data_IF_788451826836
#
_entry.id   IF_788451826836
#
_cell.length_a   1.000
_cell.length_b   1.000
_cell.length_c   1.000
_cell.angle_alpha   90.00
_cell.angle_beta   90.00
_cell.angle_gamma   90.00
#
_symmetry.space_group_name_H-M   'P 1'
#
loop_
_entity.id
_entity.type
_entity.pdbx_description
1 polymer ?
#
# COMPACT_ATOMS: atom_id res chain seq x y z
N UNK A 1 5.15 5.47 -12.19
CA UNK A 1 4.90 4.39 -12.34
C UNK A 1 4.71 3.99 -10.19
N UNK A 2 3.32 2.96 -10.06
CA UNK A 2 3.71 2.04 -8.64
C UNK A 2 4.55 1.11 -9.10
N UNK A 3 5.28 0.71 -8.07
CA UNK A 3 6.21 -0.22 -7.49
C UNK A 3 5.60 -1.51 -6.70
N UNK A 4 5.33 -2.50 -7.38
CA UNK A 4 4.90 -3.67 -6.89
C UNK A 4 6.36 -4.62 -6.01
N UNK A 5 6.11 -5.38 -5.00
CA UNK A 5 7.46 -6.18 -4.68
C UNK A 5 6.36 -7.22 -4.77
N UNK A 6 6.65 -8.23 -5.35
CA UNK A 6 6.20 -9.80 -4.99
C UNK A 6 7.12 -10.98 -4.92
N UNK A 7 7.00 -11.31 -3.56
CA UNK A 7 7.49 -12.55 -2.62
C UNK A 7 6.73 -14.02 -2.57
N UNK A 8 7.32 -14.72 -3.29
CA UNK A 8 7.29 -16.38 -3.29
C UNK A 8 7.41 -16.89 -4.57
N UNK A 9 6.68 -17.63 -5.03
CA UNK A 9 7.22 -19.08 -5.86
C UNK A 9 6.14 -18.45 -7.61
N UNK A 10 6.48 -19.25 -8.17
CA UNK A 10 5.50 -19.30 -9.99
C UNK A 10 4.32 -18.70 -9.66
N UNK A 11 3.52 -19.90 -8.78
CA UNK A 11 2.21 -19.01 -8.69
C UNK A 11 1.65 -17.74 -8.64
N UNK A 12 2.88 -16.65 -8.38
CA UNK A 12 2.85 -15.68 -8.26
C UNK A 12 2.61 -14.98 -10.11
N UNK A 13 3.14 -15.93 -11.26
CA UNK A 13 3.70 -15.17 -12.39
C UNK A 13 2.17 -15.04 -13.35
N UNK A 14 1.24 -15.40 -13.34
CA UNK A 14 -0.09 -15.27 -13.61
C UNK A 14 -0.34 -13.71 -13.20
N UNK A 15 -0.38 -13.55 -11.74
CA UNK A 15 -0.56 -12.25 -11.46
C UNK A 15 0.47 -11.24 -11.77
N UNK A 16 1.83 -10.96 -11.65
CA UNK A 16 2.38 -10.61 -12.56
C UNK A 16 2.61 -9.97 -13.74
N UNK A 17 2.02 -10.46 -15.25
CA UNK A 17 1.35 -10.32 -16.31
C UNK A 17 0.41 -9.31 -16.29
N UNK A 18 -0.88 -9.69 -15.24
CA UNK A 18 -1.88 -8.69 -15.12
C UNK A 18 -1.25 -7.68 -14.41
N UNK A 19 -0.63 -7.44 -13.88
CA UNK A 19 -0.01 -6.43 -12.62
C UNK A 19 0.69 -5.09 -13.78
N UNK A 20 1.46 -5.72 -14.98
CA UNK A 20 2.37 -5.20 -15.51
C UNK A 20 1.52 -4.37 -16.79
N UNK A 21 0.37 -5.24 -17.25
CA UNK A 21 -0.66 -4.61 -18.20
C UNK A 21 -1.18 -3.63 -17.60
N UNK A 22 -1.52 -3.85 -16.38
CA UNK A 22 -1.88 -2.52 -15.42
C UNK A 22 -1.15 -1.10 -14.81
N UNK A 23 0.45 -1.62 -15.74
CA UNK A 23 1.10 -0.11 -15.65
C UNK A 23 1.94 0.18 -14.15
N UNK A 24 2.01 -1.18 -13.63
CA UNK A 24 2.73 -1.38 -12.35
C UNK A 24 4.58 -2.00 -12.85
N UNK A 25 5.29 -1.27 -11.94
CA UNK A 25 6.73 -1.85 -11.94
C UNK A 25 6.60 -2.84 -10.94
N UNK A 26 6.89 -4.39 -11.69
CA UNK A 26 6.61 -5.17 -10.52
C UNK A 26 8.18 -6.25 -10.76
N UNK A 27 8.78 -6.30 -9.33
CA UNK A 27 9.63 -6.99 -9.56
C UNK A 27 9.12 -8.75 -8.52
N UNK A 28 9.55 -9.60 -9.10
CA UNK A 28 9.31 -10.89 -7.95
C UNK A 28 10.84 -11.44 -7.71
N UNK A 29 10.58 -11.50 -6.49
CA UNK A 29 11.80 -12.30 -5.68
C UNK A 29 11.20 -13.55 -5.28
N UNK A 30 11.82 -14.41 -4.79
CA UNK A 30 11.92 -15.68 -4.51
C UNK A 30 12.29 -15.80 -2.75
N UNK A 31 11.32 -16.08 -1.60
CA UNK A 31 11.75 -15.74 -0.71
C UNK A 31 13.56 -15.81 0.03
N UNK A 32 14.06 -15.24 0.50
CA UNK A 32 14.99 -15.19 0.87
C UNK A 32 16.34 -14.45 -0.26
N UNK A 33 16.04 -13.60 -1.54
CA UNK A 33 15.96 -12.94 -2.37
C UNK A 33 16.73 -11.68 -2.43
N UNK A 34 17.66 -11.16 -3.28
CA UNK A 34 18.40 -9.79 -3.05
C UNK A 34 17.22 -8.99 -3.02
N UNK A 35 16.25 -8.88 -3.74
CA UNK A 35 15.11 -7.49 -3.97
C UNK A 35 13.86 -8.01 -2.47
N UNK A 36 14.14 -8.73 -1.60
CA UNK A 36 13.18 -8.64 -0.27
C UNK A 36 14.73 -8.44 0.75
N UNK A 37 15.70 -8.26 0.28
CA UNK A 37 16.51 -7.72 1.13
C UNK A 37 16.27 -6.52 1.52
N UNK A 38 15.74 -5.27 1.38
CA UNK A 38 15.87 -3.98 1.71
C UNK A 38 16.30 -3.22 0.43
N UNK A 39 16.89 -3.78 -0.34
CA UNK A 39 17.25 -2.29 -1.72
C UNK A 39 16.45 -1.79 -2.15
N UNK A 40 15.15 -2.02 -2.59
CA UNK A 40 14.29 -1.89 -3.20
C UNK A 40 12.94 -1.11 -2.56
N UNK A 41 12.18 -0.18 -2.57
CA UNK A 41 11.47 0.92 -2.25
C UNK A 41 10.51 0.39 -2.44
N UNK A 42 9.45 -0.57 -2.73
CA UNK A 42 8.05 -0.75 -3.41
C UNK A 42 7.16 0.59 -2.26
N UNK A 43 5.79 0.33 -3.35
CA UNK A 43 4.97 1.31 -3.03
C UNK A 43 3.52 -0.09 -1.91
N UNK A 44 3.86 -1.25 -2.94
CA UNK A 44 3.03 -2.39 -2.26
C UNK A 44 3.81 -3.08 -2.23
N UNK A 45 3.74 -4.25 -0.96
CA UNK A 45 4.20 -5.64 -1.29
C UNK A 45 2.90 -6.51 -1.67
N UNK A 46 3.22 -7.64 -2.55
CA UNK A 46 2.74 -9.14 -2.44
C UNK A 46 3.21 -10.07 -1.83
N UNK A 47 2.63 -10.88 -0.88
CA UNK A 47 3.34 -12.15 -0.09
C UNK A 47 2.68 -13.31 -0.47
N UNK A 48 3.02 -14.46 -0.83
CA UNK A 48 2.60 -15.49 -1.18
C UNK A 48 3.01 -16.22 0.19
N UNK A 49 1.99 -16.31 1.51
CA UNK A 49 1.64 -17.43 2.29
C UNK A 49 1.41 -19.05 1.75
N UNK A 50 2.72 -19.59 2.03
CA UNK A 50 3.05 -20.90 1.99
C UNK A 50 2.89 -21.69 3.23
N UNK A 51 2.82 -23.22 3.01
CA UNK A 51 2.60 -24.34 4.33
C UNK A 51 4.37 -24.50 4.60
N UNK A 52 4.87 -23.97 5.18
CA UNK A 52 6.10 -23.66 5.83
C UNK A 52 6.55 -22.85 6.60
N UNK A 53 6.39 -23.15 7.94
CA UNK A 53 6.21 -22.77 9.12
C UNK A 53 7.73 -21.73 8.76
N UNK A 54 7.41 -20.63 9.47
CA UNK A 54 9.10 -19.76 9.91
C UNK A 54 9.66 -19.07 8.82
N UNK A 55 9.45 -18.73 7.47
CA UNK A 55 9.99 -17.94 6.70
C UNK A 55 10.41 -16.65 7.72
N UNK A 56 11.41 -16.95 8.18
CA UNK A 56 12.12 -15.62 9.00
C UNK A 56 11.93 -14.43 8.20
N UNK A 57 12.04 -14.07 6.83
CA UNK A 57 12.03 -12.86 5.91
C UNK A 57 10.44 -12.68 5.91
N UNK A 58 8.99 -13.05 5.86
CA UNK A 58 8.25 -13.35 6.21
C UNK A 58 7.65 -12.53 7.79
N UNK A 59 8.67 -13.01 8.78
CA UNK A 59 8.38 -12.85 10.01
C UNK A 59 9.11 -11.13 10.14
N UNK A 60 10.41 -11.11 9.58
CA UNK A 60 10.91 -9.82 9.19
C UNK A 60 9.93 -8.81 8.54
N UNK A 61 9.67 -9.17 7.76
CA UNK A 61 8.58 -7.86 6.80
C UNK A 61 7.54 -7.62 7.61
N UNK A 62 6.60 -8.50 8.24
CA UNK A 62 5.57 -7.84 9.37
C UNK A 62 6.12 -7.33 10.45
N UNK A 63 7.40 -7.89 11.23
CA UNK A 63 7.95 -7.12 12.49
C UNK A 63 8.31 -5.97 11.81
N UNK A 64 9.30 -5.65 10.94
CA UNK A 64 9.91 -4.21 10.52
C UNK A 64 8.83 -2.84 10.53
N UNK A 65 7.57 -3.31 9.97
CA UNK A 65 5.75 -2.74 9.95
C UNK A 65 5.40 -1.60 11.14
N UNK A 66 6.04 -2.65 12.57
CA UNK A 66 5.69 -1.34 13.63
C UNK A 66 5.88 -0.11 13.44
N UNK A 67 6.65 0.35 12.53
CA UNK A 67 7.87 1.59 12.52
C UNK A 67 6.60 2.51 11.84
N UNK A 68 5.70 2.26 11.03
CA UNK A 68 4.40 2.96 11.18
C UNK A 68 4.50 3.78 9.01
N UNK A 69 5.74 3.46 8.86
CA UNK A 69 5.96 4.17 7.60
C UNK A 69 6.20 2.96 6.45
N UNK A 70 5.89 1.50 6.64
CA UNK A 70 6.38 0.65 5.91
C UNK A 70 5.38 0.37 4.95
N UNK A 71 5.23 -0.29 3.19
CA UNK A 71 4.16 -0.32 2.66
C UNK A 71 2.91 -1.38 2.81
N UNK A 72 1.78 -0.92 2.67
CA UNK A 72 1.32 -2.17 2.78
C UNK A 72 1.39 -3.58 2.30
N UNK A 73 1.22 -4.50 2.79
CA UNK A 73 0.95 -6.33 2.36
C UNK A 73 0.40 -6.35 2.46
N UNK A 74 -0.38 -7.29 1.30
CA UNK A 74 -1.54 -8.32 0.63
C UNK A 74 -0.86 -9.83 0.92
N UNK A 75 -1.21 -10.20 1.25
CA UNK A 75 -1.30 -11.63 1.15
C UNK A 75 -2.05 -12.87 0.22
N UNK A 76 -1.47 -13.63 -0.58
CA UNK A 76 -1.64 -14.43 -1.49
C UNK A 76 -1.70 -15.87 -0.50
N UNK A 77 -2.45 -16.53 -0.73
CA UNK A 77 -2.64 -17.82 -0.19
C UNK A 77 -3.84 -19.02 -0.63
N UNK A 78 -3.49 -20.15 -0.44
CA UNK A 78 -4.42 -21.25 -0.78
C UNK A 78 -5.65 -21.23 -0.47
N UNK A 79 -6.63 -21.39 -0.65
CA UNK A 79 -8.12 -21.58 0.07
C UNK A 79 -8.28 -22.35 1.02
N UNK A 80 -7.81 -23.66 1.05
CA UNK A 80 -7.56 -24.19 2.39
C UNK A 80 -7.12 -23.46 3.60
N UNK A 81 -6.13 -22.45 3.45
CA UNK A 81 -5.21 -21.90 4.50
C UNK A 81 -6.04 -20.79 4.76
N UNK A 82 -7.61 -20.41 4.79
CA UNK A 82 -8.13 -19.12 5.25
C UNK A 82 -7.95 -19.48 6.70
N UNK A 83 -8.91 -20.80 6.92
CA UNK A 83 -9.14 -21.16 8.00
C UNK A 83 -8.26 -20.98 9.41
N UNK A 84 -6.56 -21.07 8.66
CA UNK A 84 -5.14 -20.68 9.26
C UNK A 84 -4.83 -19.43 9.67
N UNK A 85 -5.37 -18.67 9.07
CA UNK A 85 -5.03 -17.04 9.06
C UNK A 85 -4.77 -16.52 10.36
N UNK A 86 -3.96 -16.11 10.61
CA UNK A 86 -3.91 -15.59 11.95
C UNK A 86 -4.08 -14.04 11.91
N UNK A 87 -5.43 -13.01 12.54
CA UNK A 87 -5.48 -11.99 12.02
C UNK A 87 -4.19 -10.92 12.61
N UNK A 88 -3.90 -11.53 13.47
CA UNK A 88 -2.32 -10.65 14.14
C UNK A 88 -1.53 -10.89 13.35
N UNK A 89 -1.01 -11.13 11.95
CA UNK A 89 0.07 -11.09 11.11
C UNK A 89 0.06 -9.26 11.14
N UNK A 90 -1.03 -8.85 11.13
CA UNK A 90 -1.03 -7.38 11.02
C UNK A 90 -1.11 -7.14 9.06
N UNK A 91 -1.63 -8.10 7.94
CA UNK A 91 -1.69 -8.05 6.80
C UNK A 91 -2.92 -7.19 6.47
N UNK A 92 -2.16 -5.85 5.30
CA UNK A 92 -3.31 -4.78 5.29
C UNK A 92 -4.81 -5.79 4.46
N UNK A 93 -4.28 -6.84 3.20
CA UNK A 93 -5.40 -7.17 2.67
C UNK A 93 -5.08 -9.06 2.43
N UNK A 94 -6.12 -9.76 2.24
CA UNK A 94 -5.64 -10.92 1.42
C UNK A 94 -6.38 -11.24 0.57
N UNK A 95 -5.51 -12.28 -0.62
CA UNK A 95 -6.48 -13.38 -1.80
C UNK A 95 -6.13 -14.14 -1.70
N UNK A 96 -7.06 -15.41 -2.50
CA UNK A 96 -6.66 -16.76 -2.52
C UNK A 96 -6.30 -16.57 -3.84
N UNK A 97 -4.90 -18.05 -4.13
CA UNK A 97 -4.71 -18.32 -5.43
C UNK A 97 -5.26 -18.11 -6.72
N UNK A 98 -6.88 -18.35 -6.56
CA UNK A 98 -7.79 -19.13 -7.47
C UNK A 98 -8.43 -17.17 -7.91
N UNK A 99 -7.93 -16.29 -7.15
CA UNK A 99 -8.03 -14.81 -7.13
C UNK A 99 -8.12 -14.38 -8.91
N UNK A 100 -8.33 -13.36 -9.47
CA UNK A 100 -7.94 -12.76 -11.01
C UNK A 100 -6.79 -11.79 -10.31
N UNK A 101 -5.97 -11.75 -11.83
CA UNK A 101 -4.97 -10.63 -12.26
C UNK A 101 -5.79 -8.95 -11.21
N UNK A 102 -6.98 -8.72 -12.12
CA UNK A 102 -7.69 -7.62 -12.01
C UNK A 102 -8.50 -7.67 -10.68
N UNK A 103 -8.78 -8.86 -9.48
CA UNK A 103 -8.83 -8.54 -8.60
C UNK A 103 -7.45 -7.97 -7.21
N UNK A 104 -6.34 -8.71 -7.41
CA UNK A 104 -5.41 -8.46 -7.47
C UNK A 104 -5.31 -6.76 -7.39
N UNK A 105 -4.83 -6.56 -8.65
CA UNK A 105 -4.61 -5.00 -8.84
C UNK A 105 -5.51 -4.00 -8.10
N UNK A 106 -7.27 -4.40 -8.10
CA UNK A 106 -8.14 -3.66 -7.53
C UNK A 106 -7.84 -3.49 -5.85
N UNK A 107 -7.24 -4.74 -5.07
CA UNK A 107 -6.79 -4.12 -3.94
C UNK A 107 -6.22 -3.62 -3.67
N UNK A 108 -4.69 -3.76 -4.32
CA UNK A 108 -3.33 -2.97 -4.62
C UNK A 108 -3.85 -1.61 -4.52
N UNK A 109 -4.53 -1.23 -5.56
CA UNK A 109 -5.09 0.26 -5.69
C UNK A 109 -6.03 0.75 -4.07
N UNK A 110 -6.69 -0.14 -3.52
CA UNK A 110 -7.60 -0.14 -2.61
C UNK A 110 -7.00 0.21 -1.11
N UNK A 111 -5.52 -0.52 -1.37
CA UNK A 111 -4.94 -0.66 0.37
C UNK A 111 -3.88 0.89 -0.10
N UNK A 112 -3.44 1.22 -1.14
CA UNK A 112 -2.36 2.64 -1.39
C UNK A 112 -3.91 3.73 -1.41
N UNK A 113 -4.62 3.31 -1.75
CA UNK A 113 -5.74 4.78 -1.50
C UNK A 113 -6.37 4.54 0.21
N UNK A 114 -6.23 3.79 0.91
CA UNK A 114 -6.27 3.38 2.38
C UNK A 114 -5.13 4.29 2.38
N UNK A 115 -4.23 4.15 2.68
CA UNK A 115 -2.74 5.11 2.97
C UNK A 115 -2.90 6.75 2.72
N UNK A 116 -3.33 7.03 1.36
CA UNK A 116 -3.30 8.39 1.20
C UNK A 116 -4.93 8.96 1.46
N UNK A 117 -5.76 8.28 1.60
CA UNK A 117 -6.72 8.37 2.64
C UNK A 117 -6.87 9.25 4.15
N UNK A 118 -7.54 9.75 4.56
CA UNK A 118 -7.75 10.30 5.76
C UNK A 118 -7.31 8.90 6.48
N UNK A 119 -6.07 9.30 7.19
CA UNK A 119 -5.53 8.29 8.54
C UNK A 119 -6.55 8.13 9.48
N UNK A 120 -6.21 7.30 10.35
CA UNK A 120 -7.27 7.14 11.79
C UNK A 120 -6.61 8.33 12.57
N UNK A 121 -5.94 9.22 12.20
CA UNK A 121 -4.99 10.18 12.92
C UNK A 121 -5.57 11.44 12.23
N UNK A 122 -6.65 11.67 11.05
CA UNK A 122 -7.50 12.41 10.59
C UNK A 122 -5.90 13.31 9.51
N UNK A 123 -5.19 12.71 9.06
CA UNK A 123 -4.44 13.26 8.05
C UNK A 123 -3.91 12.83 6.93
N UNK A 124 -4.56 14.22 6.05
CA UNK A 124 -4.56 13.92 4.66
C UNK A 124 -3.60 13.93 3.73
N UNK A 125 -3.10 12.86 2.86
CA UNK A 125 -1.48 13.00 2.07
C UNK A 125 -1.64 12.98 0.33
N UNK A 126 -0.54 13.80 -0.21
CA UNK A 126 -1.25 14.15 -1.14
C UNK A 126 0.57 14.26 -1.55
N UNK A 127 0.84 13.40 -2.56
CA UNK A 127 2.73 13.39 -2.36
C UNK A 127 3.25 13.90 -0.96
N UNK A 128 4.21 14.84 -1.39
CA UNK A 128 4.55 15.83 -0.09
C UNK A 128 3.78 16.55 0.69
N UNK A 129 2.70 16.45 0.32
CA UNK A 129 1.70 17.36 1.10
C UNK A 129 1.06 16.51 2.35
N UNK A 130 1.36 17.08 3.63
CA UNK A 130 0.32 16.48 4.46
C UNK A 130 -0.33 17.44 5.36
N UNK A 131 -2.14 16.65 5.37
CA UNK A 131 -3.12 17.75 5.67
C UNK A 131 -3.61 17.62 7.59
N UNK A 132 -3.29 17.75 8.58
CA UNK A 132 -3.75 17.51 9.34
C UNK A 132 -4.87 18.05 9.73
N UNK A 133 -6.19 17.17 9.43
CA UNK A 133 -7.82 18.07 9.67
C UNK A 133 -8.09 18.31 10.93
N UNK A 134 -6.99 17.35 12.14
CA UNK A 134 -7.52 17.36 13.74
C UNK A 134 -7.00 19.02 14.13
N UNK A 135 -5.78 19.37 14.32
CA UNK A 135 -5.10 20.16 14.11
C UNK A 135 -5.17 21.37 13.21
N UNK A 136 -5.49 21.01 12.24
CA UNK A 136 -5.52 22.49 11.04
C UNK A 136 -4.03 22.52 10.61
N UNK A 137 -3.00 21.82 10.74
CA UNK A 137 -1.96 22.12 10.51
C UNK A 137 -0.99 21.69 8.97
N UNK A 138 -0.72 22.01 8.00
CA UNK A 138 0.20 21.78 7.20
C UNK A 138 1.81 21.51 6.66
N UNK A 139 2.21 20.74 5.95
CA UNK A 139 3.67 20.26 5.79
C UNK A 139 3.54 19.97 4.58
N UNK A 140 4.56 20.27 3.98
CA UNK A 140 5.35 20.02 2.50
C UNK A 140 6.61 19.34 2.37
N UNK A 141 7.00 18.29 2.35
CA UNK A 141 8.26 17.64 2.42
C UNK A 141 8.20 18.02 4.18
N UNK A 142 7.63 17.78 4.50
CA UNK A 142 8.32 17.71 6.39
C UNK A 142 8.20 18.91 6.87
N UNK A 143 8.48 20.07 6.07
CA UNK A 143 7.74 21.44 6.53
C UNK A 143 6.78 22.39 6.41
N UNK A 144 6.72 22.57 8.01
CA UNK A 144 5.43 22.96 8.62
C UNK A 144 4.91 25.01 7.32
N UNK A 145 3.49 24.65 6.97
CA UNK A 145 3.42 26.28 5.70
C UNK A 145 2.03 26.88 6.71
N UNK A 146 2.67 27.90 6.55
CA UNK A 146 1.44 28.91 7.18
C UNK A 146 -0.02 29.24 5.89
N UNK A 147 -1.19 28.71 6.57
CA UNK A 147 -2.15 29.18 5.37
C UNK A 147 -2.98 30.31 6.36
N UNK A 148 -3.59 31.06 5.47
CA UNK A 148 -5.03 31.55 5.68
C UNK A 148 -5.82 30.42 6.32
N UNK A 149 -6.98 31.00 6.88
CA UNK A 149 -8.17 29.87 7.24
C UNK A 149 -8.85 29.87 5.49
N UNK A 150 -8.95 30.56 4.73
CA UNK A 150 -9.71 30.42 3.67
C UNK A 150 -8.21 29.73 2.52
N UNK A 151 -7.53 29.45 2.85
CA UNK A 151 -6.41 28.79 1.87
C UNK A 151 -6.33 27.55 2.69
N UNK A 152 -6.21 27.35 3.74
CA UNK A 152 -6.72 26.17 3.78
C UNK A 152 -7.58 25.38 4.00
N UNK A 153 -8.76 25.69 4.08
CA UNK A 153 -10.31 25.21 3.38
C UNK A 153 -9.70 25.27 2.07
N UNK A 154 -9.45 25.63 1.05
CA UNK A 154 -9.34 25.71 -0.55
C UNK A 154 -8.49 24.20 -0.43
N UNK A 155 -7.10 24.12 0.02
CA UNK A 155 -6.05 23.26 -0.20
C UNK A 155 -6.72 22.24 0.35
N UNK A 156 -7.57 21.95 1.31
CA UNK A 156 -8.29 20.41 2.39
C UNK A 156 -9.32 20.23 0.80
N UNK A 157 -9.92 21.09 0.74
CA UNK A 157 -10.81 20.91 -0.33
C UNK A 157 -10.56 19.86 -1.32
N UNK A 158 -9.98 20.50 -2.17
CA UNK A 158 -9.27 20.26 -3.29
C UNK A 158 -8.04 18.45 -3.10
N UNK A 159 -7.77 18.64 -2.02
CA UNK A 159 -6.83 17.57 -1.71
C UNK A 159 -7.64 16.23 -1.66
N UNK A 160 -9.01 16.60 -0.49
CA UNK A 160 -9.91 15.15 -0.31
C UNK A 160 -10.84 15.00 -1.23
N UNK A 161 -10.85 15.61 -2.55
CA UNK A 161 -11.16 15.69 -3.60
C UNK A 161 -10.16 15.38 -5.16
N UNK A 162 -9.23 14.71 -4.91
CA UNK A 162 -7.72 14.49 -5.69
C UNK A 162 -8.71 13.97 -6.56
N UNK A 163 -7.83 13.90 -7.94
CA UNK A 163 -8.30 13.56 -9.12
C UNK A 163 -9.44 14.40 -9.93
N UNK A 164 -10.39 15.35 -9.20
CA UNK A 164 -11.37 15.70 -9.92
C UNK A 164 -10.90 17.26 -10.47
N UNK A 165 -11.51 17.95 -11.24
CA UNK A 165 -11.54 19.26 -11.53
C UNK A 165 -12.58 20.37 -11.17
N UNK A 166 -12.30 21.62 -10.11
CA UNK A 166 -13.02 22.18 -10.09
C UNK A 166 -13.19 23.43 -10.95
N UNK A 167 -14.26 23.96 -11.15
CA UNK A 167 -14.67 25.42 -11.95
C UNK A 167 -14.53 26.46 -10.29
N UNK A 168 -14.10 27.48 -10.92
CA UNK A 168 -14.12 28.84 -9.94
C UNK A 168 -15.64 29.50 -9.41
N UNK A 169 -16.34 29.02 -10.11
CA UNK A 169 -18.15 29.42 -9.73
C UNK A 169 -19.05 28.08 -9.04
N UNK A 170 -18.12 27.44 -9.06
CA UNK A 170 -19.43 26.25 -8.24
C UNK A 170 -19.45 25.91 -6.60
#
# INVERSE_FOLDING_TARGET
>A
MRKVLMIGRESLLPFRHGLEEDGYEVIHSTPGGAAAGGEYSPDVIVLELTAGAEDAEVKRILEDRRTGDSPPVIALMDPDRLSSLDPGLGLDDFLVTTASPEELSLRIRQALWRRTGVDAKNVLRSGDLEIDLASYTVHLSGQPVELTYKEYELLRFLATNAARVFTREA
#
